data_IF_757963644472
#
_entry.id   IF_757963644472
#
_cell.length_a   1.000
_cell.length_b   1.000
_cell.length_c   1.000
_cell.angle_alpha   90.00
_cell.angle_beta   90.00
_cell.angle_gamma   90.00
#
_symmetry.space_group_name_H-M   'P 1'
#
loop_
_entity.id
_entity.type
_entity.pdbx_description
1 polymer ?
#
# COMPACT_ATOMS: atom_id res chain seq x y z
N UNK A 1 41.44 6.94 -15.09
CA UNK A 1 41.25 7.41 -13.72
C UNK A 1 40.09 7.23 -12.70
N UNK A 2 39.97 6.37 -11.75
CA UNK A 2 38.66 5.89 -11.42
C UNK A 2 38.60 6.53 -10.26
N UNK A 3 37.66 7.65 -10.03
CA UNK A 3 37.62 8.59 -8.63
C UNK A 3 37.26 7.21 -6.89
N UNK A 4 38.54 7.39 -6.21
CA UNK A 4 38.78 6.59 -5.08
C UNK A 4 37.61 6.56 -3.97
N UNK A 5 37.00 5.59 -4.35
CA UNK A 5 35.74 4.75 -3.46
C UNK A 5 36.19 4.71 -2.05
N UNK A 6 37.32 4.77 -1.50
CA UNK A 6 37.82 4.10 -0.33
C UNK A 6 37.92 5.31 0.87
N UNK A 7 37.35 6.70 0.35
CA UNK A 7 37.13 7.85 1.81
C UNK A 7 36.43 7.69 2.32
N UNK A 8 36.61 6.43 3.16
CA UNK A 8 35.80 6.38 4.62
C UNK A 8 36.33 7.19 5.42
N UNK A 9 35.37 8.07 6.03
CA UNK A 9 35.47 9.28 7.33
C UNK A 9 35.42 8.18 8.32
N UNK A 10 37.05 8.45 8.76
CA UNK A 10 37.09 7.57 9.65
C UNK A 10 36.72 8.26 11.02
N UNK A 11 35.70 7.60 11.75
CA UNK A 11 35.40 7.93 13.28
C UNK A 11 33.86 8.30 13.14
N UNK A 12 33.42 8.58 12.02
CA UNK A 12 31.86 8.62 11.72
C UNK A 12 30.73 7.27 11.78
N UNK A 13 30.30 7.52 13.28
CA UNK A 13 28.96 6.75 13.38
C UNK A 13 28.03 6.85 11.89
N UNK A 14 27.44 5.33 11.78
CA UNK A 14 26.47 5.42 10.38
C UNK A 14 25.06 5.59 11.45
N UNK A 15 24.31 6.52 10.58
CA UNK A 15 23.30 7.17 11.38
C UNK A 15 21.96 5.32 10.92
N UNK A 16 21.19 5.29 12.16
CA UNK A 16 20.57 4.37 12.21
C UNK A 16 19.68 4.27 11.15
N UNK A 17 19.37 4.61 9.96
CA UNK A 17 18.81 4.27 9.14
C UNK A 17 19.52 3.67 8.02
N UNK A 18 20.57 3.43 8.17
CA UNK A 18 21.64 2.29 7.98
C UNK A 18 20.64 0.80 8.12
N UNK A 19 20.36 0.85 9.21
CA UNK A 19 20.06 -0.39 10.08
C UNK A 19 18.65 -0.45 10.23
N UNK A 20 17.54 0.58 9.91
CA UNK A 20 16.58 0.44 10.00
C UNK A 20 15.50 -0.99 9.08
N UNK A 21 15.79 -1.23 8.39
CA UNK A 21 15.32 -2.96 8.34
C UNK A 21 15.56 -4.33 9.09
N UNK A 22 16.78 -3.95 10.15
CA UNK A 22 17.35 -4.80 10.91
C UNK A 22 16.73 -4.87 12.28
N UNK A 23 16.54 -3.15 12.62
CA UNK A 23 15.71 -2.87 13.42
C UNK A 23 14.22 -2.89 13.28
N UNK A 24 13.45 -2.71 11.91
CA UNK A 24 12.46 -3.16 12.56
C UNK A 24 12.12 -5.07 12.46
N UNK A 25 12.87 -5.54 12.22
CA UNK A 25 12.94 -7.38 11.70
C UNK A 25 12.59 -7.15 13.73
N UNK A 26 13.86 -6.95 14.32
CA UNK A 26 14.27 -7.12 16.02
C UNK A 26 12.73 -6.47 16.82
N UNK A 27 12.30 -5.04 16.52
CA UNK A 27 11.10 -4.74 16.97
C UNK A 27 9.86 -5.69 16.91
N UNK A 28 9.58 -6.23 15.54
CA UNK A 28 8.53 -7.54 15.66
C UNK A 28 8.88 -8.92 16.28
N UNK A 29 10.40 -9.56 16.54
CA UNK A 29 10.86 -10.35 17.50
C UNK A 29 10.34 -9.93 18.70
N UNK A 30 10.90 -8.43 19.26
CA UNK A 30 10.62 -8.28 20.84
C UNK A 30 8.97 -8.20 20.71
N UNK A 31 8.37 -7.56 19.78
CA UNK A 31 6.95 -7.06 20.37
C UNK A 31 5.88 -9.07 20.45
N UNK A 32 6.75 -9.88 19.67
CA UNK A 32 6.02 -11.27 19.27
C UNK A 32 6.46 -12.22 20.81
N UNK A 33 7.35 -12.29 21.00
CA UNK A 33 8.39 -13.02 22.00
C UNK A 33 7.40 -13.26 23.43
N UNK A 34 6.97 -12.55 24.02
CA UNK A 34 5.51 -13.13 25.07
C UNK A 34 4.16 -12.95 24.44
N UNK A 35 3.84 -12.94 23.23
CA UNK A 35 2.39 -13.07 23.09
C UNK A 35 2.23 -14.38 21.94
N UNK A 36 2.06 -15.36 22.70
CA UNK A 36 1.69 -16.76 21.65
C UNK A 36 0.07 -16.31 21.01
N UNK A 37 -0.29 -14.83 21.03
CA UNK A 37 -1.62 -14.83 19.92
C UNK A 37 -0.82 -13.93 19.37
N UNK A 38 -0.38 -13.50 18.86
CA UNK A 38 0.12 -12.22 18.44
C UNK A 38 -0.26 -12.56 16.84
N UNK A 39 0.06 -13.95 15.97
CA UNK A 39 -0.54 -14.02 14.51
C UNK A 39 -2.49 -13.75 14.69
N UNK A 40 -3.08 -13.72 15.62
CA UNK A 40 -4.22 -13.99 15.90
C UNK A 40 -4.97 -12.33 15.96
N UNK A 41 -6.32 -12.00 15.60
CA UNK A 41 -6.90 -10.86 16.33
C UNK A 41 -7.56 -11.49 17.72
N UNK A 42 -8.12 -12.44 17.90
CA UNK A 42 -8.73 -12.99 18.94
C UNK A 42 -7.85 -13.18 19.71
N UNK A 43 -7.78 -12.99 21.23
CA UNK A 43 -7.32 -13.19 21.98
C UNK A 43 -5.83 -12.42 22.13
N UNK A 44 -5.93 -11.57 20.97
CA UNK A 44 -4.40 -10.71 21.29
C UNK A 44 -4.66 -9.40 22.00
N UNK A 45 -4.29 -9.16 23.42
CA UNK A 45 -3.95 -8.04 23.56
C UNK A 45 -3.59 -6.38 22.83
N UNK A 46 -3.08 -6.83 21.65
CA UNK A 46 -2.36 -5.15 21.26
C UNK A 46 -3.15 -5.35 19.92
N UNK A 47 -4.00 -5.81 19.58
CA UNK A 47 -5.04 -6.01 18.44
C UNK A 47 -6.42 -5.81 18.70
N UNK A 48 -6.84 -4.36 17.83
CA UNK A 48 -7.97 -4.14 17.87
C UNK A 48 -8.44 -4.95 17.08
N UNK A 49 -10.28 -5.25 17.67
CA UNK A 49 -10.91 -5.97 17.00
C UNK A 49 -11.83 -5.33 16.13
N UNK A 50 -10.87 -5.52 14.96
CA UNK A 50 -11.91 -4.70 13.59
C UNK A 50 -13.24 -5.82 13.47
N UNK A 51 -14.06 -5.50 12.89
CA UNK A 51 -15.17 -6.46 12.23
C UNK A 51 -15.03 -6.89 10.73
N UNK A 52 -13.88 -7.03 10.44
CA UNK A 52 -13.55 -8.03 9.03
C UNK A 52 -14.93 -8.90 8.35
N UNK A 53 -14.52 -8.80 6.90
CA UNK A 53 -15.93 -9.34 6.52
C UNK A 53 -15.44 -10.74 6.23
N UNK A 54 -16.18 -11.86 6.12
CA UNK A 54 -15.54 -13.13 5.54
C UNK A 54 -16.10 -12.99 4.40
N UNK A 55 -15.12 -13.17 2.98
CA UNK A 55 -15.82 -13.25 1.87
C UNK A 55 -14.28 -14.34 0.96
N UNK A 56 -14.90 -15.51 0.95
CA UNK A 56 -13.90 -16.46 -0.01
C UNK A 56 -13.34 -15.90 -1.08
N UNK A 57 -14.62 -15.57 -1.45
CA UNK A 57 -14.34 -15.61 -3.08
C UNK A 57 -13.44 -14.43 -3.38
N UNK A 58 -13.87 -13.24 -2.55
CA UNK A 58 -13.01 -11.94 -2.69
C UNK A 58 -11.26 -12.53 -2.30
N UNK A 59 -10.87 -13.45 -1.47
CA UNK A 59 -9.92 -13.44 -0.88
C UNK A 59 -9.61 -14.55 -1.95
N UNK A 60 -9.69 -15.22 -2.63
CA UNK A 60 -9.48 -16.36 -3.80
C UNK A 60 -9.07 -15.54 -4.83
N UNK A 61 -9.91 -14.23 -5.49
CA UNK A 61 -9.53 -13.33 -6.13
C UNK A 61 -7.97 -12.40 -5.81
N UNK A 62 -7.80 -12.28 -4.75
CA UNK A 62 -6.80 -11.52 -4.07
C UNK A 62 -5.55 -12.82 -4.28
N UNK A 63 -5.61 -13.54 -3.96
CA UNK A 63 -4.61 -14.84 -3.58
C UNK A 63 -4.08 -14.91 -4.95
N UNK A 64 -4.80 -14.97 -6.21
CA UNK A 64 -4.80 -15.69 -7.22
C UNK A 64 -4.38 -14.79 -8.24
N UNK A 65 -3.89 -13.37 -8.29
CA UNK A 65 -4.13 -12.08 -8.74
C UNK A 65 -5.04 -12.43 -10.27
N UNK A 66 -6.37 -12.32 -9.78
CA UNK A 66 -7.72 -12.47 -10.50
C UNK A 66 -8.58 -11.02 -10.02
N UNK A 67 -8.02 -9.75 -9.26
CA UNK A 67 -8.55 -8.85 -8.67
C UNK A 67 -9.11 -8.41 -9.73
N UNK A 68 -8.79 -8.21 -11.66
CA UNK A 68 -8.79 -6.80 -12.24
C UNK A 68 -8.27 -5.62 -12.31
N UNK A 69 -7.48 -5.80 -10.98
CA UNK A 69 -6.54 -4.34 -11.06
C UNK A 69 -4.67 -4.77 -11.17
N UNK A 70 -4.34 -4.44 -12.40
CA UNK A 70 -3.19 -5.03 -12.86
C UNK A 70 -1.90 -4.88 -12.18
N UNK A 71 -1.74 -3.58 -11.45
CA UNK A 71 -0.56 -3.58 -10.45
C UNK A 71 -0.84 -5.17 -9.35
N UNK A 72 -2.17 -4.72 -8.34
CA UNK A 72 -2.15 -5.80 -7.44
C UNK A 72 -2.08 -7.02 -7.78
N UNK A 73 -2.81 -7.03 -9.42
CA UNK A 73 -2.26 -8.91 -9.73
C UNK A 73 -1.04 -8.83 -10.59
N UNK A 74 -0.27 -7.84 -10.78
CA UNK A 74 1.53 -8.29 -11.22
C UNK A 74 1.99 -8.02 -9.96
N UNK A 75 1.91 -7.61 -9.17
CA UNK A 75 2.65 -7.83 -7.60
C UNK A 75 2.20 -9.18 -6.88
N UNK A 76 0.75 -9.76 -6.76
CA UNK A 76 0.60 -11.28 -6.73
C UNK A 76 1.15 -12.39 -7.44
N UNK A 77 1.46 -12.21 -8.82
CA UNK A 77 2.09 -12.72 -9.77
C UNK A 77 3.34 -12.92 -9.19
N UNK A 78 3.83 -11.91 -9.00
CA UNK A 78 5.20 -12.08 -8.23
C UNK A 78 6.09 -12.62 -7.50
N UNK A 79 5.10 -12.27 -6.35
CA UNK A 79 4.91 -13.50 -5.01
C UNK A 79 4.98 -14.91 -5.40
N UNK A 80 4.05 -15.23 -6.19
CA UNK A 80 3.67 -16.60 -6.33
C UNK A 80 4.94 -17.37 -7.09
N UNK A 81 5.20 -16.05 -7.97
CA UNK A 81 6.55 -16.75 -8.76
C UNK A 81 8.01 -16.69 -8.32
N UNK A 82 7.96 -15.94 -7.68
CA UNK A 82 9.71 -15.74 -7.13
C UNK A 82 10.05 -15.87 -5.69
N UNK A 83 8.69 -15.56 -4.88
CA UNK A 83 8.79 -15.71 -3.65
C UNK A 83 9.12 -14.77 -2.95
N UNK A 84 9.04 -13.53 -3.37
CA UNK A 84 9.79 -12.15 -3.20
C UNK A 84 9.28 -11.03 -3.58
N UNK A 85 8.57 -9.84 -3.01
CA UNK A 85 7.97 -8.71 -3.44
C UNK A 85 8.37 -7.49 -2.33
N UNK A 86 8.84 -6.27 -3.16
CA UNK A 86 9.29 -5.37 -2.60
C UNK A 86 8.52 -4.88 -1.76
N UNK A 87 9.09 -3.89 -0.56
CA UNK A 87 8.05 -3.56 1.19
C UNK A 87 6.85 -3.04 0.49
N UNK A 88 6.83 -2.14 -0.34
CA UNK A 88 5.68 -0.71 -0.65
C UNK A 88 4.94 -1.70 -1.41
N UNK A 89 5.23 -3.20 -2.01
CA UNK A 89 4.25 -3.67 -3.37
C UNK A 89 3.79 -4.49 -2.20
N UNK A 90 3.97 -5.07 -1.09
CA UNK A 90 3.31 -5.57 0.08
C UNK A 90 2.51 -5.12 1.11
N UNK A 91 2.65 -3.55 0.97
CA UNK A 91 1.83 -2.53 1.33
C UNK A 91 1.27 -2.41 0.64
N UNK A 92 0.91 -2.53 -0.79
CA UNK A 92 -0.02 -1.99 -1.87
C UNK A 92 -1.36 -3.37 -1.31
N UNK A 93 -0.54 -4.24 -1.88
CA UNK A 93 -1.24 -5.63 -1.89
C UNK A 93 -2.15 -5.77 -0.68
N UNK A 94 -1.56 -6.00 0.58
CA UNK A 94 -1.86 -6.00 2.15
C UNK A 94 -2.76 -4.15 2.45
N UNK A 95 -2.87 -3.65 1.98
CA UNK A 95 -3.82 -2.24 1.50
C UNK A 95 -5.11 -2.62 0.96
N UNK A 96 -5.41 -3.36 0.01
CA UNK A 96 -6.34 -3.42 -0.98
C UNK A 96 -7.04 -4.79 -0.38
N UNK A 97 -6.42 -5.31 0.59
CA UNK A 97 -7.08 -6.70 0.87
C UNK A 97 -7.79 -6.32 2.15
N UNK A 98 -7.30 -5.62 3.11
CA UNK A 98 -7.61 -4.88 4.65
C UNK A 98 -8.59 -3.18 4.36
N UNK A 99 -7.89 -2.50 5.14
CA UNK A 99 -8.62 -1.83 5.02
C UNK A 99 -9.07 -0.35 3.81
N UNK A 100 -8.21 -1.00 2.56
CA UNK A 100 -8.29 -0.18 1.08
C UNK A 100 -9.53 -0.61 0.52
N UNK A 101 -9.57 -1.80 0.33
CA UNK A 101 -10.74 -2.01 -0.47
C UNK A 101 -12.04 -3.22 -0.22
N UNK A 102 -11.11 -4.56 0.10
CA UNK A 102 -11.73 -5.71 0.19
C UNK A 102 -12.51 -6.20 1.50
N UNK A 103 -12.09 -4.94 2.71
CA UNK A 103 -11.95 -5.38 4.25
C UNK A 103 -12.37 -6.82 4.69
N UNK A 104 -11.26 -7.55 4.17
CA UNK A 104 -11.03 -8.93 4.97
C UNK A 104 -9.86 -8.27 5.52
N UNK A 105 -9.63 -9.76 6.64
CA UNK A 105 -8.94 -9.98 7.93
C UNK A 105 -7.43 -10.12 7.59
N UNK A 106 -6.62 -9.28 7.94
CA UNK A 106 -5.31 -9.20 7.85
C UNK A 106 -4.45 -10.54 7.88
N UNK A 107 -5.45 -11.57 9.14
CA UNK A 107 -5.33 -12.78 9.12
C UNK A 107 -5.25 -13.68 8.03
N UNK A 108 -6.04 -14.07 7.22
CA UNK A 108 -5.95 -14.55 5.64
C UNK A 108 -4.54 -13.86 5.04
N UNK A 109 -4.65 -12.81 4.89
CA UNK A 109 -3.50 -12.10 4.16
C UNK A 109 -2.18 -12.78 4.52
N UNK A 110 -2.03 -12.50 6.16
CA UNK A 110 -0.54 -13.63 6.51
C UNK A 110 -0.75 -14.73 6.47
N UNK A 111 -2.03 -15.43 6.13
CA UNK A 111 -1.60 -16.92 5.73
C UNK A 111 -0.92 -17.05 3.88
N UNK A 112 -1.40 -16.40 3.62
CA UNK A 112 -1.25 -16.51 1.65
C UNK A 112 0.27 -15.78 2.03
N UNK A 113 0.94 -15.11 2.48
CA UNK A 113 2.36 -14.78 3.04
C UNK A 113 3.37 -15.55 3.66
N UNK A 114 2.55 -16.33 4.17
CA UNK A 114 3.30 -17.42 4.93
C UNK A 114 3.76 -18.40 4.35
N UNK A 115 2.65 -18.96 3.22
CA UNK A 115 2.66 -19.75 2.05
C UNK A 115 3.77 -19.39 1.15
N UNK A 116 3.57 -18.17 0.93
CA UNK A 116 4.29 -17.56 -1.05
C UNK A 116 5.80 -16.81 -0.69
N UNK A 117 5.49 -16.20 0.80
CA UNK A 117 6.72 -15.08 1.07
C UNK A 117 8.05 -15.82 1.43
N UNK A 118 9.33 -15.95 1.11
CA UNK A 118 10.32 -16.57 1.77
C UNK A 118 10.80 -15.75 2.43
N UNK A 119 10.89 -14.18 2.64
CA UNK A 119 11.33 -13.74 3.97
C UNK A 119 10.02 -13.47 5.03
N UNK A 120 9.23 -14.55 4.94
CA UNK A 120 8.34 -14.32 6.13
C UNK A 120 8.45 -15.38 7.12
N UNK A 121 9.21 -14.60 8.51
CA UNK A 121 9.29 -15.81 9.73
C UNK A 121 7.71 -14.92 10.22
N UNK A 122 7.35 -16.10 11.21
CA UNK A 122 6.05 -15.27 12.27
C UNK A 122 6.05 -13.92 12.50
N UNK A 123 6.92 -14.08 13.13
CA UNK A 123 6.96 -12.33 14.30
C UNK A 123 6.52 -11.14 13.13
N UNK A 124 8.01 -11.58 12.32
CA UNK A 124 7.80 -10.22 11.06
C UNK A 124 6.59 -10.09 10.32
N UNK A 125 5.64 -11.51 9.84
CA UNK A 125 4.94 -11.41 9.03
C UNK A 125 3.91 -11.10 10.22
N UNK A 126 3.17 -11.44 11.28
CA UNK A 126 2.19 -11.20 12.16
C UNK A 126 2.42 -9.57 11.99
N UNK A 127 3.26 -9.05 12.82
CA UNK A 127 3.68 -7.65 13.02
C UNK A 127 3.55 -6.90 11.78
N UNK A 128 3.76 -7.28 10.88
CA UNK A 128 3.20 -6.55 9.36
C UNK A 128 2.12 -6.31 9.05
N UNK A 129 1.45 -7.57 9.20
CA UNK A 129 -0.22 -7.41 8.79
C UNK A 129 -1.07 -6.32 9.61
N UNK A 130 -0.25 -6.73 10.77
CA UNK A 130 -1.36 -6.05 12.16
C UNK A 130 -0.93 -4.67 11.60
N UNK A 131 0.63 -4.11 11.35
CA UNK A 131 0.43 -2.59 11.20
C UNK A 131 -0.06 -1.88 9.70
N UNK A 132 0.28 -2.73 8.61
CA UNK A 132 -0.25 -2.58 7.82
C UNK A 132 -1.75 -2.20 7.71
N UNK A 133 -2.43 -3.29 8.30
CA UNK A 133 -4.25 -3.34 8.75
C UNK A 133 -4.36 -2.41 9.37
N UNK A 134 -3.46 -1.04 10.19
CA UNK A 134 -4.30 -0.81 11.13
C UNK A 134 -4.84 -1.50 12.40
N UNK A 135 -4.58 -2.35 12.58
CA UNK A 135 -5.03 -3.45 13.98
C UNK A 135 -4.17 -3.13 15.22
N UNK A 136 -2.89 -2.83 14.47
CA UNK A 136 -1.70 -2.36 15.76
C UNK A 136 -0.72 -1.48 15.20
N UNK A 137 0.28 -0.91 16.00
CA UNK A 137 1.11 0.05 16.11
C UNK A 137 0.96 1.01 15.36
N UNK A 138 -0.15 1.54 14.37
CA UNK A 138 -0.09 1.94 13.30
C UNK A 138 -1.52 2.64 13.35
N UNK A 139 -2.07 3.94 13.02
CA UNK A 139 -3.76 4.46 13.22
C UNK A 139 -3.76 5.59 11.90
N UNK A 140 -2.66 5.82 11.25
CA UNK A 140 -2.74 6.11 10.33
C UNK A 140 -3.91 5.84 8.90
N UNK A 141 -5.01 5.48 9.24
CA UNK A 141 -5.73 4.85 8.12
C UNK A 141 -6.28 5.32 7.20
N UNK A 142 -6.30 6.40 6.92
CA UNK A 142 -7.10 7.64 5.88
C UNK A 142 -5.94 7.37 4.88
N UNK A 143 -4.38 7.17 5.01
CA UNK A 143 -3.64 6.74 4.01
C UNK A 143 -3.77 5.76 3.05
N UNK A 144 -4.88 5.71 2.33
CA UNK A 144 -5.11 3.88 1.70
C UNK A 144 -4.45 3.79 0.15
N UNK A 145 -3.63 3.06 -0.58
CA UNK A 145 -2.86 3.28 -1.61
C UNK A 145 -4.22 3.00 -2.76
N UNK A 146 -3.99 4.10 -3.79
CA UNK A 146 -4.61 3.70 -4.50
C UNK A 146 -4.10 2.63 -5.63
N UNK A 147 -4.97 1.36 -5.99
CA UNK A 147 -4.54 0.10 -6.49
C UNK A 147 -3.88 0.79 -8.02
N UNK A 148 -4.51 1.99 -8.72
CA UNK A 148 -4.24 2.00 -9.58
C UNK A 148 -2.92 2.98 -9.70
N UNK A 149 -3.20 4.50 -9.08
CA UNK A 149 -2.69 6.00 -9.24
C UNK A 149 -1.47 5.63 -8.41
N UNK A 150 -0.88 4.87 -7.67
CA UNK A 150 0.25 4.22 -6.73
C UNK A 150 1.25 3.32 -7.64
N UNK A 151 0.69 2.35 -8.43
CA UNK A 151 1.44 1.63 -9.32
C UNK A 151 2.38 2.48 -10.82
N UNK A 152 1.55 3.39 -11.08
CA UNK A 152 1.65 4.34 -12.35
C UNK A 152 2.44 5.73 -12.21
N UNK A 153 3.03 5.77 -10.38
CA UNK A 153 3.73 6.79 -10.07
C UNK A 153 5.01 6.13 -10.39
N UNK A 154 5.31 5.20 -9.41
CA UNK A 154 6.20 3.93 -9.29
C UNK A 154 6.98 3.21 -10.73
N UNK A 155 6.01 3.19 -11.61
CA UNK A 155 6.40 2.67 -12.91
C UNK A 155 5.61 2.98 -13.85
N UNK A 156 5.79 4.20 -14.91
CA UNK A 156 4.93 5.21 -15.93
C UNK A 156 4.58 4.59 -16.84
N UNK A 157 5.35 3.27 -17.41
CA UNK A 157 5.23 3.19 -18.80
C UNK A 157 4.58 1.47 -18.63
N UNK A 158 4.20 0.87 -17.07
CA UNK A 158 4.38 -0.16 -16.40
C UNK A 158 4.30 -1.69 -17.13
N UNK A 159 6.11 -1.54 -16.91
CA UNK A 159 6.64 -2.44 -17.58
C UNK A 159 6.64 -3.76 -16.79
N UNK A 160 6.97 -3.31 -15.47
CA UNK A 160 6.21 -4.24 -14.40
C UNK A 160 5.09 -5.31 -14.58
N UNK A 161 4.02 -4.17 -14.77
CA UNK A 161 2.75 -5.29 -15.35
C UNK A 161 2.55 -6.01 -16.43
N UNK A 162 4.06 -5.56 -17.63
CA UNK A 162 3.41 -6.73 -18.79
C UNK A 162 4.83 -7.59 -18.84
N UNK A 163 5.50 -7.49 -17.63
CA UNK A 163 6.30 -8.59 -17.46
C UNK A 163 5.77 -10.33 -16.40
N UNK A 164 4.54 -9.36 -15.40
CA UNK A 164 4.30 -10.30 -14.58
C UNK A 164 2.57 -10.82 -15.03
N UNK A 165 2.30 -9.71 -16.32
CA UNK A 165 0.69 -10.32 -16.85
C UNK A 165 0.60 -9.85 -18.29
N UNK A 166 1.72 -10.92 -18.71
CA UNK A 166 1.59 -10.92 -20.34
C UNK A 166 0.65 -11.10 -21.19
N UNK A 167 -0.56 -11.22 -20.55
CA UNK A 167 -1.89 -11.07 -21.34
C UNK A 167 -2.20 -9.08 -21.53
N UNK A 168 -1.77 -8.75 -20.49
CA UNK A 168 -2.10 -6.95 -20.66
C UNK A 168 -0.45 -6.54 -21.42
N UNK A 169 0.24 -7.38 -21.89
CA UNK A 169 1.61 -6.98 -22.73
C UNK A 169 1.19 -5.75 -24.02
N UNK A 170 0.28 -6.46 -24.63
CA UNK A 170 0.00 -5.13 -25.96
C UNK A 170 -0.56 -3.80 -25.55
N UNK A 171 -1.38 -3.91 -24.30
CA UNK A 171 -2.02 -2.49 -23.67
C UNK A 171 -1.14 -1.75 -24.09
N UNK A 172 -2.13 -0.13 -24.83
CA UNK A 172 -1.05 1.22 -24.88
C UNK A 172 -0.87 1.18 -22.73
N UNK A 173 0.07 2.43 -22.71
CA UNK A 173 0.75 2.36 -21.51
C UNK A 173 -0.48 3.61 -20.46
N UNK A 174 -0.87 4.40 -21.37
CA UNK A 174 -1.96 4.83 -20.71
C UNK A 174 -3.74 4.75 -19.89
N UNK A 175 -3.67 2.93 -20.68
CA UNK A 175 -4.73 2.01 -20.38
C UNK A 175 -4.08 0.82 -19.05
N UNK A 176 -2.78 0.79 -18.95
CA UNK A 176 -1.80 -0.45 -18.46
C UNK A 176 -2.45 -0.84 -16.96
N UNK A 177 -2.72 0.36 -16.43
CA UNK A 177 -3.31 0.29 -14.91
C UNK A 177 -4.43 0.69 -14.81
N UNK A 178 -5.31 0.64 -16.01
CA UNK A 178 -7.00 0.69 -15.75
C UNK A 178 -7.68 0.16 -17.20
N UNK A 179 -7.17 -0.96 -17.50
CA UNK A 179 -7.48 -1.70 -19.07
C UNK A 179 -9.09 -1.34 -19.07
N UNK A 180 -9.82 -1.60 -18.13
CA UNK A 180 -11.51 -1.34 -18.00
C UNK A 180 -11.58 0.03 -18.75
N UNK A 181 -11.27 1.18 -18.59
CA UNK A 181 -11.28 2.13 -19.16
C UNK A 181 -10.87 2.33 -21.19
N UNK A 182 -10.20 1.01 -21.53
CA UNK A 182 -10.00 1.46 -22.66
C UNK A 182 -10.94 0.86 -23.47
N UNK A 183 -11.39 1.67 -24.72
CA UNK A 183 -11.93 1.64 -25.73
C UNK A 183 -12.07 0.35 -26.14
N UNK A 184 -13.13 -0.60 -26.99
CA UNK A 184 -13.15 -1.87 -27.44
C UNK A 184 -12.19 -2.29 -28.30
N UNK A 185 -12.22 -1.26 -29.35
CA UNK A 185 -10.86 -1.08 -30.30
C UNK A 185 -9.63 -1.40 -29.81
N UNK A 186 -9.37 -0.51 -28.63
CA UNK A 186 -8.07 -0.46 -28.00
C UNK A 186 -7.52 -2.16 -27.46
N UNK A 187 -8.66 -2.76 -26.45
CA UNK A 187 -8.46 -4.38 -26.13
C UNK A 187 -8.87 -4.89 -27.23
N UNK A 188 -9.35 -5.09 -28.36
CA UNK A 188 -9.30 -5.79 -29.63
C UNK A 188 -7.66 -5.53 -30.26
N UNK A 189 -6.98 -4.66 -30.29
CA UNK A 189 -5.81 -4.48 -31.15
C UNK A 189 -4.56 -5.16 -30.11
N UNK A 190 -5.27 -5.04 -28.78
CA UNK A 190 -4.07 -5.53 -27.53
C UNK A 190 -4.33 -6.95 -27.44
N UNK A 191 -5.34 -7.66 -27.93
CA UNK A 191 -5.63 -8.64 -28.20
C UNK A 191 -6.03 -9.48 -27.05
N UNK A 192 -6.60 -8.73 -25.81
CA UNK A 192 -7.29 -8.67 -24.81
C UNK A 192 -8.27 -8.43 -23.87
N UNK A 193 -9.92 -9.20 -24.71
CA UNK A 193 -10.84 -8.37 -24.04
C UNK A 193 -11.00 -8.34 -22.41
N UNK A 194 -11.35 -7.31 -21.47
CA UNK A 194 -11.36 -7.41 -20.26
C UNK A 194 -12.77 -7.37 -19.67
N UNK A 195 -12.71 -9.19 -19.22
CA UNK A 195 -13.93 -9.45 -18.91
C UNK A 195 -14.17 -10.34 -19.57
N UNK A 196 -13.17 -11.15 -20.23
CA UNK A 196 -13.00 -12.54 -20.65
C UNK A 196 -11.61 -12.94 -20.82
N UNK A 197 -10.60 -12.42 -21.18
CA UNK A 197 -8.94 -12.68 -21.50
C UNK A 197 -8.95 -12.36 -20.05
N UNK A 198 -8.60 -10.81 -19.22
CA UNK A 198 -8.69 -10.23 -17.97
C UNK A 198 -9.62 -10.01 -17.30
N UNK A 199 -9.95 -10.50 -15.69
CA UNK A 199 -10.99 -9.73 -14.99
C UNK A 199 -11.21 -8.70 -14.95
N UNK A 200 -12.60 -8.29 -14.93
CA UNK A 200 -12.82 -6.72 -14.73
C UNK A 200 -12.42 -6.51 -12.86
N UNK A 201 -12.25 -5.09 -12.61
CA UNK A 201 -11.64 -4.88 -11.43
C UNK A 201 -13.19 -5.47 -10.34
N UNK A 202 -12.84 -6.48 -9.28
CA UNK A 202 -13.74 -6.85 -8.55
C UNK A 202 -14.64 -5.89 -7.61
N UNK A 203 -14.45 -4.54 -7.40
CA UNK A 203 -14.26 -3.51 -6.55
C UNK A 203 -14.46 -2.30 -7.59
N UNK A 204 -15.48 -1.15 -6.99
CA UNK A 204 -15.28 0.19 -7.60
C UNK A 204 -14.18 1.02 -6.16
N UNK A 205 -13.15 1.03 -6.31
CA UNK A 205 -12.21 1.65 -5.82
C UNK A 205 -12.50 3.13 -4.96
N UNK A 206 -13.15 4.16 -5.63
CA UNK A 206 -13.24 5.41 -5.35
C UNK A 206 -14.55 4.57 -3.53
N UNK A 207 -15.72 4.23 -4.29
CA UNK A 207 -16.74 3.25 -3.35
C UNK A 207 -16.42 2.75 -2.21
N UNK A 208 -15.56 1.82 -2.78
CA UNK A 208 -14.60 0.87 -1.33
C UNK A 208 -14.01 1.20 -0.26
N UNK A 209 -13.26 2.68 -0.95
CA UNK A 209 -11.94 3.20 -0.05
C UNK A 209 -12.93 3.94 0.64
N UNK A 210 -13.77 4.80 0.33
CA UNK A 210 -14.60 5.85 0.91
C UNK A 210 -15.23 5.14 2.08
N UNK A 211 -15.85 3.91 1.77
CA UNK A 211 -16.58 3.22 2.77
C UNK A 211 -15.78 3.04 3.63
N UNK A 212 -14.59 2.09 3.74
CA UNK A 212 -13.53 1.67 4.54
C UNK A 212 -12.59 3.04 5.15
N UNK A 213 -13.06 3.99 5.07
CA UNK A 213 -12.04 4.79 5.69
C UNK A 213 -13.10 5.45 6.60
N UNK A 214 -14.56 5.40 6.29
CA UNK A 214 -15.75 5.64 7.31
C UNK A 214 -15.79 4.51 8.16
N UNK A 215 -15.75 3.22 8.44
CA UNK A 215 -15.84 2.01 9.04
C UNK A 215 -14.49 2.47 9.90
N UNK A 216 -13.30 2.38 9.63
CA UNK A 216 -12.33 2.69 10.17
C UNK A 216 -11.75 3.56 11.21
N UNK A 217 -12.77 5.08 10.85
CA UNK A 217 -13.33 6.23 11.47
C UNK A 217 -14.11 5.63 12.89
N UNK A 218 -15.04 5.18 12.60
CA UNK A 218 -16.05 4.46 13.61
C UNK A 218 -15.02 4.07 14.49
N UNK A 219 -14.95 2.54 13.97
CA UNK A 219 -14.37 2.03 15.65
C UNK A 219 -13.53 2.81 15.85
N UNK A 220 -12.61 3.59 15.44
CA UNK A 220 -11.35 4.18 16.27
C UNK A 220 -12.09 5.36 17.24
N UNK A 221 -12.97 5.90 16.70
CA UNK A 221 -14.25 7.03 17.60
C UNK A 221 -14.55 5.86 18.91
N UNK A 222 -15.00 4.69 18.58
CA UNK A 222 -15.12 4.11 19.74
C UNK A 222 -14.25 3.27 20.49
N UNK A 223 -13.18 3.32 19.90
CA UNK A 223 -11.67 2.93 20.81
C UNK A 223 -11.50 4.12 21.56
N UNK A 224 -10.98 5.63 20.84
CA UNK A 224 -10.84 6.89 21.91
C UNK A 224 -12.00 6.82 22.96
N UNK A 225 -13.30 6.67 22.74
CA UNK A 225 -14.69 7.01 23.77
C UNK A 225 -14.39 5.88 24.71
N UNK A 226 -13.57 4.57 24.86
CA UNK A 226 -13.47 3.67 25.42
C UNK A 226 -12.44 3.72 26.46
N UNK A 227 -11.33 4.60 25.42
CA UNK A 227 -9.74 4.92 26.43
C UNK A 227 -10.01 6.21 27.41
N UNK A 228 -10.86 6.85 27.18
CA UNK A 228 -10.81 7.95 28.04
C UNK A 228 -9.62 8.97 28.24
N UNK A 229 -8.76 8.45 27.11
CA UNK A 229 -7.38 9.23 26.82
C UNK A 229 -7.04 9.96 25.82
N UNK A 230 -6.83 11.28 25.63
CA UNK A 230 -7.13 11.90 24.36
C UNK A 230 -5.37 11.92 23.53
N UNK A 231 -6.03 10.98 22.26
CA UNK A 231 -4.91 11.28 21.07
C UNK A 231 -5.24 11.19 20.08
N UNK A 232 -6.66 12.62 19.89
CA UNK A 232 -7.06 12.77 18.52
C UNK A 232 -6.34 13.95 18.43
N UNK A 233 -4.66 13.56 17.64
CA UNK A 233 -4.50 14.70 16.60
C UNK A 233 -5.61 14.94 15.58
N UNK A 234 -5.69 16.29 15.24
CA UNK A 234 -6.78 16.83 14.43
C UNK A 234 -6.89 15.87 13.10
N UNK A 235 -7.87 15.30 12.54
CA UNK A 235 -8.04 15.07 11.43
C UNK A 235 -8.18 16.53 10.17
N UNK A 236 -7.61 17.02 9.47
CA UNK A 236 -8.00 17.83 8.35
C UNK A 236 -8.94 17.49 7.64
N UNK A 237 -10.23 18.34 7.69
CA UNK A 237 -10.72 18.84 6.97
C UNK A 237 -10.66 19.59 5.56
N UNK A 238 -10.06 18.96 4.77
CA UNK A 238 -9.45 20.02 3.67
C UNK A 238 -10.97 19.39 2.65
N UNK A 239 -12.02 20.87 2.90
CA UNK A 239 -12.96 20.46 1.87
C UNK A 239 -11.98 21.22 -0.08
N UNK A 240 -12.47 20.62 -0.64
CA UNK A 240 -11.89 20.56 -2.01
C UNK A 240 -12.58 21.51 -2.83
N UNK A 241 -12.46 22.85 -2.81
CA UNK A 241 -12.51 23.42 -3.41
C UNK A 241 -12.58 23.80 -4.60
N UNK A 242 -13.63 23.72 -5.81
CA UNK A 242 -13.14 23.75 -7.84
C UNK A 242 -13.32 24.98 -7.73
N UNK A 243 -12.14 25.33 -8.01
CA UNK A 243 -11.47 26.03 -8.87
C UNK A 243 -11.79 26.44 -10.09
N UNK A 244 -12.60 27.32 -10.59
CA UNK A 244 -13.32 27.87 -12.02
C UNK A 244 -11.97 28.66 -12.73
N UNK A 245 -11.87 28.49 -13.89
CA UNK A 245 -10.87 29.08 -14.66
C UNK A 245 -11.95 30.59 -14.84
N UNK A 246 -11.12 31.72 -15.46
CA UNK A 246 -11.25 32.99 -15.73
C UNK A 246 -9.74 33.46 -16.04
N UNK A 247 -9.70 33.80 -17.31
CA UNK A 247 -8.18 34.76 -17.78
C UNK A 247 -7.55 35.74 -17.23
N UNK A 248 -6.38 36.18 -17.49
CA UNK A 248 -5.65 37.38 -18.36
C UNK A 248 -5.21 38.48 -17.06
N UNK A 249 -3.80 38.59 -17.53
CA UNK A 249 -2.66 39.34 -18.13
C UNK A 249 -1.56 39.34 -17.48
N UNK A 250 -0.88 39.98 -18.29
CA UNK A 250 0.92 40.59 -18.28
C UNK A 250 1.54 40.95 -17.74
N UNK A 251 2.96 40.60 -16.90
CA UNK A 251 3.89 41.40 -16.85
C UNK A 251 5.28 40.93 -16.40
N UNK A 252 6.94 41.06 -16.39
CA UNK A 252 7.58 39.84 -16.85
C UNK A 252 8.44 39.53 -15.20
N UNK A 253 9.76 38.90 -15.85
CA UNK A 253 10.22 38.01 -14.96
C UNK A 253 11.27 38.17 -13.65
N UNK A 254 11.07 38.10 -12.37
CA UNK A 254 12.14 38.02 -11.11
C UNK A 254 12.58 36.55 -11.26
N UNK A 255 14.02 36.08 -11.16
CA UNK A 255 14.30 34.71 -10.87
C UNK A 255 14.19 34.17 -9.74
N UNK A 256 13.34 33.29 -9.34
CA UNK A 256 13.18 32.71 -8.47
C UNK A 256 13.22 31.37 -8.96
N UNK A 257 14.37 30.29 -8.24
CA UNK A 257 14.54 28.82 -8.14
C UNK A 257 13.64 28.00 -7.69
N UNK A 258 13.39 27.40 -8.91
CA UNK A 258 12.43 26.05 -8.90
C UNK A 258 12.99 25.29 -7.55
N UNK A 259 12.23 24.97 -6.71
CA UNK A 259 12.32 23.68 -6.07
C UNK A 259 11.77 22.80 -5.91
N UNK A 260 11.89 21.89 -6.78
CA UNK A 260 11.39 20.75 -7.37
C UNK A 260 10.87 19.65 -6.08
N UNK A 261 9.42 19.02 -6.71
CA UNK A 261 8.33 18.61 -6.39
C UNK A 261 8.79 16.89 -5.29
N UNK A 262 10.15 17.37 -4.35
CA UNK A 262 10.71 15.90 -3.91
C UNK A 262 9.98 15.79 -2.43
N UNK A 263 9.10 17.17 -1.93
CA UNK A 263 9.33 16.75 -0.67
C UNK A 263 7.82 15.77 0.04
N UNK A 264 6.75 15.48 -0.73
CA UNK A 264 5.79 15.07 -0.66
C UNK A 264 6.46 13.49 -0.31
N UNK A 265 7.34 12.84 -0.95
CA UNK A 265 7.55 11.72 -0.31
C UNK A 265 8.51 11.22 0.62
N UNK A 266 8.91 12.81 1.14
CA UNK A 266 10.25 12.50 2.31
C UNK A 266 9.36 12.76 3.55
N UNK A 267 8.57 13.01 3.53
CA UNK A 267 7.41 13.45 4.64
C UNK A 267 6.54 12.43 4.93
N UNK A 268 6.52 11.14 4.00
CA UNK A 268 5.75 9.75 4.46
C UNK A 268 7.20 8.47 5.37
N UNK A 269 8.55 9.22 4.95
CA UNK A 269 9.20 8.07 5.46
C UNK A 269 9.39 8.95 7.07
N UNK A 270 9.49 9.74 7.02
CA UNK A 270 9.18 10.73 8.54
C UNK A 270 8.55 10.41 9.85
N UNK A 271 7.43 10.13 9.27
CA UNK A 271 5.93 9.85 10.59
C UNK A 271 6.36 8.16 10.87
N UNK A 272 7.51 7.66 10.37
CA UNK A 272 7.71 5.72 10.80
C UNK A 272 8.68 5.94 12.35
N UNK A 273 9.06 6.76 12.48
CA UNK A 273 10.39 6.89 13.98
C UNK A 273 10.10 7.90 15.12
N UNK A 274 8.53 8.62 15.24
CA UNK A 274 8.08 9.07 16.39
C UNK A 274 6.76 8.16 16.76
N UNK A 275 7.41 6.69 17.70
CA UNK A 275 6.58 6.69 18.58
C UNK A 275 7.30 7.23 20.07
N UNK A 276 7.24 7.93 20.43
CA UNK A 276 7.78 8.35 21.97
C UNK A 276 6.19 8.08 23.26
#
# INVERSE_FOLDING_TARGET
>A
MFPNFWSVKKNASPSISLYDKLLWREFFYTAASNNPRFDRMEGNPICIRIPWDRNPEALAKWAEAKTGFPWIDAIMTQLRQEGWIHHLARHAVACFLTRGDLWISWEEGMKVFEELLLDADWSVNAGSWLCHSCSSFFQQFFHCYCPVGFGRRIDPNGDFIRRYLPVLRDFPTKFIYDPWNAPDDVQRAAKCVIGVDYPKPMVNHAEASRLNIERMRQIYQQLSRYRGLSLLATVPSNHMEVVGVSEAQAAPPTRRRTQSSTSSQRECLKSYVVIR
#
